data_IF_991294738643
#
_entry.id   IF_991294738643
#
_cell.length_a   1.000
_cell.length_b   1.000
_cell.length_c   1.000
_cell.angle_alpha   90.00
_cell.angle_beta   90.00
_cell.angle_gamma   90.00
#
_symmetry.space_group_name_H-M   'P 1'
#
loop_
_entity.id
_entity.type
_entity.pdbx_description
1 polymer ?
#
# COMPACT_ATOMS: atom_id res chain seq x y z
N UNK A 1 -1.67 13.21 3.55
CA UNK A 1 -1.01 12.15 4.51
C UNK A 1 -1.48 11.14 4.80
N UNK A 2 -0.41 10.35 5.50
CA UNK A 2 -0.85 8.57 5.37
C UNK A 2 -0.22 8.47 6.76
N UNK A 3 -1.08 7.85 7.26
CA UNK A 3 -0.85 7.46 8.57
C UNK A 3 -1.17 6.09 8.98
N UNK A 4 -0.07 5.26 9.88
CA UNK A 4 -0.11 3.75 10.07
C UNK A 4 -0.69 3.64 11.03
N UNK A 5 -1.73 2.87 11.11
CA UNK A 5 -2.56 2.11 11.80
C UNK A 5 -1.86 0.95 12.46
N UNK A 6 -2.23 0.50 13.90
CA UNK A 6 -1.76 -0.66 14.03
C UNK A 6 -0.61 -0.94 14.34
N UNK A 7 0.46 -0.26 14.85
CA UNK A 7 2.05 -0.39 14.49
C UNK A 7 2.54 -0.11 16.11
N UNK A 8 3.48 -0.99 16.63
CA UNK A 8 4.06 -2.35 15.94
C UNK A 8 2.80 -3.27 16.01
N UNK A 9 2.75 -4.29 15.13
CA UNK A 9 1.77 -5.25 15.31
C UNK A 9 2.29 -6.76 14.54
N UNK A 10 1.44 -7.92 15.13
CA UNK A 10 1.90 -9.55 14.42
C UNK A 10 2.39 -9.26 13.01
N UNK A 11 3.26 -9.73 12.42
CA UNK A 11 3.17 -10.51 10.84
C UNK A 11 1.55 -10.50 10.20
N UNK A 12 0.92 -11.73 10.87
CA UNK A 12 -0.20 -12.09 10.29
C UNK A 12 -1.39 -11.12 10.40
N UNK A 13 -1.12 -9.97 11.08
CA UNK A 13 -1.90 -8.85 11.18
C UNK A 13 -2.02 -8.04 9.88
N UNK A 14 -3.40 -7.26 9.17
CA UNK A 14 -4.12 -6.60 8.43
C UNK A 14 -2.73 -5.34 8.55
N UNK A 15 -2.21 -4.92 7.38
CA UNK A 15 -2.19 -3.48 6.96
C UNK A 15 -3.08 -2.61 7.16
N UNK A 16 -2.73 -1.29 7.75
CA UNK A 16 -4.05 -0.71 7.89
C UNK A 16 -3.23 0.66 7.81
N UNK A 17 -4.11 1.55 7.14
CA UNK A 17 -2.84 2.83 6.58
C UNK A 17 -4.48 4.21 6.51
N UNK A 18 -4.57 4.87 7.41
CA UNK A 18 -5.47 5.90 7.19
C UNK A 18 -5.18 6.91 6.12
N UNK A 19 -5.22 6.60 4.93
CA UNK A 19 -4.92 8.05 3.75
C UNK A 19 -6.13 9.07 3.96
N UNK A 20 -5.01 10.32 3.75
CA UNK A 20 -5.69 11.83 3.54
C UNK A 20 -5.24 12.44 2.26
N UNK A 21 -6.00 12.64 1.59
CA UNK A 21 -5.56 13.47 0.11
C UNK A 21 -6.50 14.52 -0.58
N UNK A 22 -5.93 15.40 -1.18
CA UNK A 22 -6.84 16.40 -2.06
C UNK A 22 -6.76 16.20 -3.42
N UNK A 23 -8.34 16.21 -3.76
CA UNK A 23 -8.52 16.67 -4.77
C UNK A 23 -9.02 17.99 -5.63
N UNK A 24 -8.03 18.49 -6.38
CA UNK A 24 -7.97 19.81 -6.40
C UNK A 24 -9.31 20.12 -7.86
N UNK A 25 -9.57 19.33 -8.59
CA UNK A 25 -10.32 18.86 -9.72
C UNK A 25 -11.43 17.99 -9.89
N UNK A 26 -12.81 17.82 -10.42
CA UNK A 26 -13.18 16.67 -10.67
C UNK A 26 -12.46 15.51 -11.72
N UNK A 27 -12.40 14.23 -11.43
CA UNK A 27 -11.81 12.96 -12.03
C UNK A 27 -12.62 12.58 -12.86
N UNK A 28 -11.93 12.53 -14.13
CA UNK A 28 -12.64 11.47 -15.03
C UNK A 28 -12.95 10.03 -15.46
N UNK A 29 -11.61 9.42 -13.80
CA UNK A 29 -11.65 8.23 -13.80
C UNK A 29 -11.49 7.72 -12.27
N UNK A 30 -11.59 6.52 -11.75
CA UNK A 30 -11.15 6.46 -10.62
C UNK A 30 -9.60 6.31 -9.90
N UNK A 31 -9.38 6.68 -9.03
CA UNK A 31 -8.45 6.66 -8.60
C UNK A 31 -7.97 5.18 -8.18
N UNK A 32 -6.64 4.29 -8.84
CA UNK A 32 -6.19 3.19 -8.52
C UNK A 32 -5.27 3.10 -7.16
N UNK A 33 -5.74 2.71 -5.94
CA UNK A 33 -5.03 2.48 -4.62
C UNK A 33 -4.15 1.30 -4.46
N UNK A 34 -3.17 0.96 -4.45
CA UNK A 34 -2.13 -0.46 -4.16
C UNK A 34 -1.14 -0.34 -3.29
N UNK A 35 -1.25 -1.80 -2.29
CA UNK A 35 -0.80 -1.51 -1.28
C UNK A 35 0.36 -3.13 -2.30
N UNK A 36 1.41 -2.66 -1.91
CA UNK A 36 2.78 -3.56 -2.34
C UNK A 36 3.92 -4.16 -1.19
N UNK A 37 4.02 -5.47 -0.95
CA UNK A 37 5.20 -5.85 -0.01
C UNK A 37 6.19 -6.35 -1.07
N UNK A 38 7.30 -5.76 -0.58
CA UNK A 38 8.32 -6.48 -1.33
C UNK A 38 8.58 -7.79 -0.44
N UNK A 39 8.76 -8.58 -1.04
CA UNK A 39 9.05 -10.02 -0.75
C UNK A 39 10.75 -10.37 -0.65
N UNK A 40 11.18 -9.82 -1.41
CA UNK A 40 12.73 -9.98 -1.64
C UNK A 40 13.57 -8.69 -1.68
N UNK A 41 14.60 -8.25 -1.44
CA UNK A 41 15.37 -7.19 -1.94
C UNK A 41 15.68 -7.51 -3.20
N UNK A 42 15.89 -8.30 -3.64
CA UNK A 42 16.90 -8.33 -4.83
C UNK A 42 16.22 -9.23 -6.04
N UNK A 43 14.52 -9.54 -6.03
CA UNK A 43 13.99 -10.20 -6.77
C UNK A 43 12.20 -9.70 -6.58
N UNK A 44 12.20 -8.94 -7.35
CA UNK A 44 11.07 -8.14 -7.91
C UNK A 44 9.90 -8.71 -8.12
N UNK A 45 10.11 -10.14 -8.26
CA UNK A 45 8.74 -11.86 -8.70
C UNK A 45 8.77 -11.90 -7.41
N UNK A 46 9.07 -11.55 -6.27
CA UNK A 46 8.52 -11.77 -4.93
C UNK A 46 7.48 -11.03 -4.20
N UNK A 47 7.17 -9.96 -5.02
CA UNK A 47 6.33 -8.31 -4.83
C UNK A 47 5.14 -9.19 -4.09
N UNK A 48 4.40 -9.14 -3.74
CA UNK A 48 3.16 -9.34 -3.62
C UNK A 48 1.88 -8.35 -3.20
N UNK A 49 1.18 -8.08 -4.04
CA UNK A 49 0.36 -6.99 -4.30
C UNK A 49 -1.27 -7.82 -2.88
N UNK A 50 -0.83 -6.92 -2.00
CA UNK A 50 -1.72 -7.42 -0.92
C UNK A 50 -3.06 -6.45 -1.09
N UNK A 51 -3.29 -5.31 -1.87
CA UNK A 51 -4.77 -5.02 -2.24
C UNK A 51 -4.74 -4.15 -3.09
N UNK A 52 -5.67 -4.04 -4.23
CA UNK A 52 -5.92 -3.12 -4.85
C UNK A 52 -7.13 -3.00 -5.21
N UNK A 53 -7.61 -1.50 -5.03
CA UNK A 53 -8.56 -0.72 -5.01
C UNK A 53 -8.85 0.47 -5.85
N UNK A 54 -9.70 0.38 -6.82
CA UNK A 54 -10.57 2.24 -6.94
C UNK A 54 -11.68 2.83 -6.10
N UNK A 55 -11.13 3.77 -5.71
CA UNK A 55 -11.30 4.85 -5.74
C UNK A 55 -12.09 6.10 -6.57
N UNK A 56 -13.61 6.00 -6.61
CA UNK A 56 -14.34 6.83 -6.91
C UNK A 56 -16.00 7.00 -7.32
N UNK A 57 -16.05 7.83 -7.99
CA UNK A 57 -15.85 9.40 -8.29
C UNK A 57 -15.31 9.67 -7.35
N UNK A 58 -14.14 10.72 -7.33
CA UNK A 58 -13.12 11.14 -6.33
C UNK A 58 -14.38 12.73 -6.32
N UNK A 59 -14.86 12.99 -4.65
CA UNK A 59 -15.23 14.56 -4.85
C UNK A 59 -14.13 15.79 -4.75
N UNK A 60 -13.90 16.84 -5.07
CA UNK A 60 -13.46 17.61 -4.93
C UNK A 60 -13.21 18.28 -3.50
N UNK A 61 -11.79 18.85 -2.81
CA UNK A 61 -11.81 18.89 -1.79
C UNK A 61 -11.08 17.82 -0.88
N UNK A 62 -10.93 17.98 0.56
CA UNK A 62 -10.43 16.80 1.08
C UNK A 62 -11.08 15.64 1.30
N UNK A 63 -10.71 14.47 0.89
CA UNK A 63 -10.41 13.26 1.12
C UNK A 63 -9.97 12.41 2.13
N UNK A 64 -10.67 11.47 2.81
CA UNK A 64 -10.00 10.32 3.73
C UNK A 64 -10.42 8.93 3.67
N UNK A 65 -9.76 8.13 3.81
CA UNK A 65 -10.32 6.90 3.91
C UNK A 65 -9.42 5.38 4.41
N UNK A 66 -9.49 4.66 5.02
CA UNK A 66 -8.98 3.56 5.48
C UNK A 66 -8.83 2.52 4.59
N UNK A 67 -7.56 2.37 4.35
CA UNK A 67 -7.48 1.67 3.59
C UNK A 67 -6.56 -0.05 4.24
N UNK A 68 -6.90 -1.04 3.93
CA UNK A 68 -6.83 -2.32 4.75
C UNK A 68 -6.57 -2.98 3.27
N UNK A 69 -5.18 -4.42 3.51
CA UNK A 69 -5.16 -5.07 3.12
C UNK A 69 -4.56 -6.18 4.13
N UNK A 70 -4.93 -7.62 3.60
CA UNK A 70 -3.85 -8.95 4.37
C UNK A 70 -2.98 -8.86 4.19
N UNK A 71 -2.38 -9.66 5.32
CA UNK A 71 -0.29 -9.54 5.56
C UNK A 71 -0.62 -10.23 4.02
N UNK A 72 1.02 -10.52 3.96
CA UNK A 72 1.60 -11.34 2.90
C UNK A 72 1.86 -12.48 3.21
N UNK A 73 1.42 -13.07 2.02
CA UNK A 73 2.14 -14.70 2.22
C UNK A 73 3.18 -15.18 2.95
N UNK A 74 3.31 -15.77 3.90
CA UNK A 74 4.95 -16.21 3.85
C UNK A 74 5.56 -17.40 3.16
N UNK A 75 4.85 -18.00 2.45
CA UNK A 75 5.39 -19.04 1.67
C UNK A 75 5.84 -18.73 0.19
N UNK A 76 5.81 -17.45 -0.13
CA UNK A 76 6.17 -16.44 -1.18
C UNK A 76 7.35 -15.99 -0.78
N UNK A 77 8.05 -15.66 0.57
CA UNK A 77 8.42 -14.75 0.82
C UNK A 77 10.15 -15.80 1.27
N UNK A 78 11.63 -15.61 0.51
CA UNK A 78 12.59 -16.47 0.56
C UNK A 78 12.90 -16.43 2.10
N UNK A 79 12.99 -17.98 3.10
CA UNK A 79 13.20 -18.12 4.03
C UNK A 79 14.59 -16.60 4.74
N UNK A 80 15.40 -16.19 3.95
CA UNK A 80 16.23 -15.67 4.40
C UNK A 80 15.93 -14.02 4.48
N UNK A 81 15.12 -13.84 4.20
CA UNK A 81 14.21 -12.14 3.83
C UNK A 81 12.91 -12.43 4.54
N UNK A 82 12.58 -13.37 5.46
CA UNK A 82 11.02 -13.31 6.54
C UNK A 82 11.49 -12.29 7.66
N UNK A 83 13.14 -12.47 7.80
CA UNK A 83 12.91 -11.54 9.05
C UNK A 83 14.37 -10.83 9.24
N UNK A 84 14.11 -9.27 9.55
CA UNK A 84 14.97 -8.47 9.61
C UNK A 84 14.46 -7.16 8.58
N UNK A 85 14.76 -6.15 7.49
CA UNK A 85 14.20 -5.08 7.09
C UNK A 85 13.62 -5.56 5.70
N UNK A 86 12.12 -4.82 5.20
CA UNK A 86 12.20 -4.86 4.11
C UNK A 86 11.10 -3.43 3.48
N UNK A 87 10.07 -3.44 2.70
CA UNK A 87 9.56 -2.33 2.48
C UNK A 87 8.56 -2.68 1.92
N UNK A 88 7.19 -1.80 2.34
CA UNK A 88 5.93 -1.95 2.43
C UNK A 88 5.53 -0.38 1.58
N UNK A 89 4.84 -0.38 0.02
CA UNK A 89 4.68 0.28 -0.70
C UNK A 89 3.00 0.72 -0.73
N UNK A 90 2.82 2.09 -0.60
CA UNK A 90 1.62 2.88 -0.28
C UNK A 90 1.98 3.61 -1.80
N UNK A 91 0.78 2.87 -3.18
CA UNK A 91 0.50 3.52 -4.31
C UNK A 91 -0.28 4.22 -5.03
N UNK A 92 -0.67 5.05 -5.67
CA UNK A 92 -1.76 5.82 -6.49
C UNK A 92 -1.48 5.88 -7.72
N UNK A 93 -2.31 5.64 -8.86
CA UNK A 93 -2.43 5.56 -10.26
C UNK A 93 -3.49 6.54 -11.10
N UNK A 94 -3.35 7.02 -11.45
CA UNK A 94 -4.73 7.51 -12.16
C UNK A 94 -4.62 6.92 -13.27
N UNK A 95 -5.60 6.49 -14.58
CA UNK A 95 -5.75 6.16 -15.88
C UNK A 95 -4.43 4.88 -16.42
N UNK A 96 -4.14 4.22 -15.02
CA UNK A 96 -3.12 3.18 -15.17
C UNK A 96 -1.56 3.99 -14.94
N UNK A 97 -1.50 5.39 -14.62
CA UNK A 97 0.41 5.78 -14.34
C UNK A 97 0.11 5.99 -13.02
N UNK A 98 1.04 5.74 -12.45
CA UNK A 98 1.76 5.90 -11.04
C UNK A 98 1.79 7.80 -11.06
N UNK A 99 1.52 8.35 -10.01
CA UNK A 99 1.80 9.05 -9.94
C UNK A 99 1.85 10.12 -8.48
N UNK A 100 1.66 8.60 -7.03
CA UNK A 100 2.26 8.75 -6.12
C UNK A 100 2.62 7.44 -5.68
N UNK A 101 3.68 7.41 -5.11
CA UNK A 101 4.46 6.47 -4.04
C UNK A 101 5.23 6.68 -2.85
N UNK A 102 4.79 5.79 -1.88
CA UNK A 102 4.97 6.44 -0.50
C UNK A 102 5.55 4.61 0.19
N UNK A 103 6.85 4.84 0.63
CA UNK A 103 7.27 3.64 0.90
C UNK A 103 7.43 3.88 2.26
N UNK A 104 7.74 2.70 2.93
CA UNK A 104 8.02 2.19 4.39
C UNK A 104 8.93 1.20 5.21
N UNK A 105 10.17 1.46 5.57
CA UNK A 105 10.83 0.73 5.52
C UNK A 105 9.94 -0.37 7.18
N UNK A 106 10.10 -1.47 6.70
CA UNK A 106 9.17 -2.85 7.72
C UNK A 106 10.31 -3.53 8.45
N UNK A 107 10.40 -3.84 9.60
CA UNK A 107 11.24 -4.30 10.03
C UNK A 107 10.56 -5.45 11.27
N UNK A 108 10.84 -6.92 10.81
CA UNK A 108 9.93 -8.19 11.03
C UNK A 108 11.04 -9.10 12.02
#
# INVERSE_FOLDING_TARGET
NITVLDNPTAFTNPFQFEVTFECAQPLEADLEWKITYVGSAEDESRDQVLEEVLVGPVPVGTNKFVFQSDPPNPDLIPDEDKVGVTVALVTCSYRGREFVRVGYYVNN
#
